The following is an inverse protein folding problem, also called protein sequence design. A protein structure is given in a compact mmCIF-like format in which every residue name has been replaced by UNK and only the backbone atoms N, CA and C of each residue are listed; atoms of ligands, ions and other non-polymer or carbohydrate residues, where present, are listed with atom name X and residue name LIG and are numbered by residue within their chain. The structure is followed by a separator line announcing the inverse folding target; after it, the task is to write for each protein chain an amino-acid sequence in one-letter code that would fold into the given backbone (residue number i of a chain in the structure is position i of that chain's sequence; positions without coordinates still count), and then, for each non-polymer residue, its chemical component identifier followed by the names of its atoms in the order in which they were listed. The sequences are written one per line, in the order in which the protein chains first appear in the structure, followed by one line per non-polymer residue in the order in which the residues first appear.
data_IF_628741232651
#
_entry.id   IF_628741232651
#
_cell.length_a   1.000
_cell.length_b   1.000
_cell.length_c   1.000
_cell.angle_alpha   90.00
_cell.angle_beta   90.00
_cell.angle_gamma   90.00
#
_symmetry.space_group_name_H-M   'P 1'
#
loop_
_entity.id
_entity.type
_entity.pdbx_description
1 polymer ?
#
# COMPACT_ATOMS: atom_id res chain seq x y z
N UNK A 1 -157.77 -49.92 106.20
CA UNK A 1 -156.73 -49.10 104.86
C UNK A 1 -155.40 -49.07 104.48
N UNK A 2 -155.19 -50.31 103.37
CA UNK A 2 -155.86 -49.45 102.01
C UNK A 2 -155.08 -49.61 101.26
N UNK A 3 -153.51 -49.97 101.24
CA UNK A 3 -152.51 -49.50 100.42
C UNK A 3 -151.94 -49.82 100.34
N UNK A 4 -151.29 -50.52 98.72
CA UNK A 4 -150.00 -51.59 98.54
C UNK A 4 -148.88 -50.19 97.97
N UNK A 5 -148.11 -50.57 98.04
CA UNK A 5 -147.01 -49.67 96.84
C UNK A 5 -146.29 -50.76 95.85
N UNK A 6 -146.62 -50.10 94.52
CA UNK A 6 -146.61 -50.94 93.36
C UNK A 6 -145.01 -50.76 92.91
N UNK A 7 -144.06 -49.67 93.06
CA UNK A 7 -142.80 -49.52 93.30
C UNK A 7 -142.11 -48.20 94.03
N UNK A 8 -141.21 -48.02 94.20
CA UNK A 8 -140.25 -47.20 94.95
C UNK A 8 -139.54 -46.77 94.07
N UNK A 9 -139.31 -45.63 93.12
CA UNK A 9 -138.29 -44.78 92.63
C UNK A 9 -137.39 -43.64 92.99
N UNK A 10 -136.58 -44.06 93.35
CA UNK A 10 -136.15 -42.63 93.82
C UNK A 10 -135.48 -41.72 92.73
N UNK A 11 -136.40 -40.45 93.08
CA UNK A 11 -136.14 -39.05 92.04
C UNK A 11 -134.72 -38.30 92.29
N UNK A 12 -134.14 -38.12 93.57
CA UNK A 12 -132.95 -37.26 93.65
C UNK A 12 -132.18 -37.79 95.02
N UNK A 13 -130.98 -38.04 95.20
CA UNK A 13 -130.64 -37.79 96.30
C UNK A 13 -129.63 -37.22 96.34
N UNK A 14 -129.83 -36.15 97.28
CA UNK A 14 -129.10 -35.03 98.06
C UNK A 14 -128.04 -35.37 98.91
N UNK A 15 -127.03 -34.92 99.44
CA UNK A 15 -126.23 -35.00 100.03
C UNK A 15 -125.61 -33.80 101.10
N UNK A 16 -126.05 -33.87 102.40
CA UNK A 16 -125.34 -32.71 102.74
C UNK A 16 -123.94 -32.42 103.26
N UNK A 17 -123.48 -33.35 102.75
CA UNK A 17 -121.85 -33.64 103.28
C UNK A 17 -121.07 -33.15 101.67
N UNK A 18 -121.55 -32.83 100.81
CA UNK A 18 -120.77 -33.14 99.72
C UNK A 18 -120.29 -33.72 99.24
N UNK A 19 -120.04 -35.13 99.92
CA UNK A 19 -119.49 -36.43 99.31
C UNK A 19 -119.59 -36.61 97.95
N UNK A 20 -120.57 -36.88 97.40
CA UNK A 20 -120.55 -37.29 95.61
C UNK A 20 -120.09 -36.34 94.75
N UNK A 21 -120.01 -34.92 95.21
CA UNK A 21 -119.34 -33.76 94.17
C UNK A 21 -117.85 -34.05 94.57
N UNK A 22 -117.46 -34.33 95.93
CA UNK A 22 -115.86 -34.39 95.73
C UNK A 22 -115.31 -35.68 95.28
N UNK A 23 -116.01 -36.54 94.89
CA UNK A 23 -115.55 -38.31 94.79
C UNK A 23 -115.48 -37.45 92.84
N UNK A 24 -116.38 -36.89 92.09
CA UNK A 24 -116.50 -36.42 90.86
C UNK A 24 -115.19 -35.55 90.63
N UNK A 25 -114.99 -34.98 91.45
CA UNK A 25 -113.78 -34.00 91.26
C UNK A 25 -112.55 -34.26 91.21
N UNK A 26 -112.29 -35.62 91.53
CA UNK A 26 -110.71 -36.11 91.47
C UNK A 26 -110.29 -37.32 90.08
N UNK A 27 -111.86 -37.83 89.90
CA UNK A 27 -112.14 -38.26 88.32
C UNK A 27 -111.51 -37.72 87.15
N UNK A 28 -112.35 -36.47 87.82
CA UNK A 28 -112.58 -35.22 86.49
C UNK A 28 -111.49 -34.73 86.49
N UNK A 29 -110.18 -34.82 87.36
CA UNK A 29 -109.06 -33.89 87.61
C UNK A 29 -107.86 -34.93 86.55
N UNK A 30 -108.31 -36.01 87.07
CA UNK A 30 -107.42 -37.11 86.71
C UNK A 30 -107.32 -37.28 84.85
N UNK A 31 -108.75 -37.69 84.59
CA UNK A 31 -109.24 -37.19 83.46
C UNK A 31 -108.53 -36.09 82.13
N UNK A 32 -108.68 -35.23 83.05
CA UNK A 32 -107.67 -33.94 82.31
C UNK A 32 -106.55 -34.40 82.19
N UNK A 33 -105.75 -34.43 83.66
CA UNK A 33 -103.96 -34.63 83.58
C UNK A 33 -103.78 -35.64 82.02
N UNK A 34 -104.40 -36.53 81.72
CA UNK A 34 -104.52 -37.66 81.41
C UNK A 34 -104.50 -37.12 79.83
N UNK A 35 -105.60 -36.59 79.61
CA UNK A 35 -106.34 -35.77 77.99
C UNK A 35 -104.79 -34.80 77.70
N UNK A 36 -104.23 -33.86 78.68
CA UNK A 36 -103.16 -33.00 79.06
C UNK A 36 -101.72 -34.26 78.80
N UNK A 37 -101.68 -34.95 79.61
CA UNK A 37 -100.26 -35.59 78.97
C UNK A 37 -100.09 -36.39 77.71
N UNK A 38 -101.40 -36.66 77.04
CA UNK A 38 -101.65 -37.15 75.92
C UNK A 38 -101.64 -36.53 74.87
N UNK A 39 -102.14 -35.07 74.89
CA UNK A 39 -101.63 -34.38 74.26
C UNK A 39 -100.40 -33.53 73.95
N UNK A 40 -99.37 -33.55 74.77
CA UNK A 40 -98.30 -33.37 75.45
C UNK A 40 -97.01 -34.25 74.62
N UNK A 41 -97.73 -35.62 74.85
CA UNK A 41 -96.92 -37.18 73.94
C UNK A 41 -96.88 -36.71 72.75
N UNK A 42 -98.54 -36.74 72.05
CA UNK A 42 -98.42 -36.31 70.80
C UNK A 42 -98.05 -35.07 70.35
N UNK A 43 -97.59 -34.11 70.94
CA UNK A 43 -97.30 -33.00 70.05
C UNK A 43 -95.35 -33.46 70.35
N UNK A 44 -94.90 -34.40 71.66
CA UNK A 44 -93.48 -34.38 71.90
C UNK A 44 -93.36 -35.46 70.42
N UNK A 45 -94.24 -36.36 70.19
CA UNK A 45 -94.09 -37.79 68.79
C UNK A 45 -94.05 -37.11 67.30
N UNK A 46 -95.15 -36.01 67.35
CA UNK A 46 -94.99 -34.94 65.89
C UNK A 46 -93.54 -34.57 66.05
N UNK A 47 -93.14 -33.48 67.36
CA UNK A 47 -92.02 -32.87 67.01
C UNK A 47 -91.01 -33.25 66.66
N UNK A 48 -90.70 -34.47 67.27
CA UNK A 48 -89.61 -35.75 66.99
C UNK A 48 -89.70 -35.84 65.56
N UNK A 49 -90.90 -36.65 65.28
CA UNK A 49 -90.92 -37.30 63.53
C UNK A 49 -90.38 -36.24 62.51
N UNK A 50 -91.44 -34.98 62.90
CA UNK A 50 -90.96 -33.87 61.94
C UNK A 50 -89.35 -33.29 62.00
N UNK A 51 -89.21 -33.30 63.04
CA UNK A 51 -87.58 -32.90 63.19
C UNK A 51 -86.63 -34.23 62.45
N UNK A 52 -87.33 -35.13 62.42
CA UNK A 52 -86.47 -36.52 61.65
C UNK A 52 -87.10 -36.32 59.90
N UNK A 53 -87.99 -35.93 59.87
CA UNK A 53 -88.31 -35.72 58.14
C UNK A 53 -87.66 -34.49 57.92
N UNK A 54 -87.38 -33.35 58.57
CA UNK A 54 -86.29 -32.35 58.87
C UNK A 54 -84.96 -32.44 57.80
N UNK A 55 -84.50 -33.59 59.03
CA UNK A 55 -83.26 -33.89 58.97
C UNK A 55 -82.87 -34.81 57.92
N UNK A 56 -83.50 -35.95 57.47
CA UNK A 56 -83.46 -36.46 56.46
C UNK A 56 -83.79 -35.80 54.71
N UNK A 57 -84.57 -34.94 55.10
CA UNK A 57 -84.66 -33.87 53.56
C UNK A 57 -83.65 -33.34 53.56
N UNK A 58 -83.25 -32.58 54.44
CA UNK A 58 -81.46 -31.76 54.54
C UNK A 58 -80.60 -32.57 54.49
N UNK A 59 -80.63 -33.98 54.54
CA UNK A 59 -79.51 -34.33 54.15
C UNK A 59 -79.41 -34.87 53.01
N UNK A 60 -79.99 -35.25 52.27
CA UNK A 60 -80.54 -35.75 50.80
C UNK A 60 -80.85 -33.90 50.11
N UNK A 61 -81.00 -33.15 50.79
CA UNK A 61 -80.71 -31.93 49.91
C UNK A 61 -79.04 -31.73 49.59
N UNK A 62 -78.37 -31.60 50.60
CA UNK A 62 -76.68 -31.38 51.04
C UNK A 62 -76.09 -32.45 50.30
N UNK A 63 -76.60 -33.64 49.89
CA UNK A 63 -75.97 -34.86 48.92
C UNK A 63 -76.35 -34.69 47.74
N UNK A 64 -77.27 -33.72 47.58
CA UNK A 64 -77.61 -33.79 46.40
C UNK A 64 -76.63 -32.36 45.41
N UNK A 65 -76.56 -31.55 46.45
CA UNK A 65 -75.94 -30.28 45.81
C UNK A 65 -74.75 -30.10 46.19
N UNK A 66 -74.37 -31.12 46.78
CA UNK A 66 -72.65 -31.60 46.82
C UNK A 66 -72.00 -32.40 45.77
N UNK A 67 -73.24 -33.25 45.11
CA UNK A 67 -72.60 -34.20 43.94
C UNK A 67 -72.88 -32.73 42.97
N UNK A 68 -74.25 -32.02 42.28
CA UNK A 68 -74.12 -31.19 41.78
C UNK A 68 -73.04 -30.11 41.45
N UNK A 69 -71.93 -29.55 42.37
CA UNK A 69 -71.34 -29.02 42.75
C UNK A 69 -69.72 -30.01 42.20
N UNK A 70 -69.63 -31.02 42.52
CA UNK A 70 -68.98 -32.08 41.89
C UNK A 70 -68.64 -32.06 41.02
N UNK A 71 -69.79 -32.59 40.26
CA UNK A 71 -70.17 -32.54 38.83
C UNK A 71 -69.88 -31.09 38.33
N UNK A 72 -70.24 -30.25 38.24
CA UNK A 72 -69.75 -28.81 38.01
C UNK A 72 -68.13 -28.71 38.09
N UNK A 73 -67.42 -29.29 39.25
CA UNK A 73 -66.14 -28.86 38.99
C UNK A 73 -65.34 -29.86 38.21
N UNK A 74 -66.16 -30.90 38.30
CA UNK A 74 -65.63 -32.09 37.26
C UNK A 74 -65.39 -31.25 35.20
N UNK A 75 -66.65 -31.00 35.84
CA UNK A 75 -66.81 -30.39 33.92
C UNK A 75 -65.98 -29.05 33.59
N UNK A 76 -65.74 -28.31 35.17
CA UNK A 76 -64.60 -27.23 34.78
C UNK A 76 -63.43 -27.48 34.69
N UNK A 77 -63.21 -28.56 35.28
CA UNK A 77 -61.77 -29.01 35.26
C UNK A 77 -61.70 -29.63 33.94
N UNK A 78 -62.54 -30.40 33.25
CA UNK A 78 -62.14 -30.67 32.28
C UNK A 78 -62.63 -30.04 31.07
N UNK A 79 -62.83 -29.51 30.90
CA UNK A 79 -63.23 -28.03 30.13
C UNK A 79 -61.64 -27.02 30.15
N UNK A 80 -61.38 -26.52 31.03
CA UNK A 80 -59.83 -25.92 30.97
C UNK A 80 -58.95 -27.22 30.76
N UNK A 81 -58.90 -28.52 30.71
CA UNK A 81 -58.16 -29.54 30.72
C UNK A 81 -57.96 -29.14 28.89
N UNK A 82 -59.16 -29.45 28.14
CA UNK A 82 -59.05 -29.55 26.47
C UNK A 82 -58.85 -27.89 26.31
N UNK A 83 -59.20 -27.22 26.92
CA UNK A 83 -58.98 -25.41 26.26
C UNK A 83 -57.45 -25.15 26.55
N UNK A 84 -56.93 -26.53 27.38
CA UNK A 84 -55.41 -25.84 27.77
C UNK A 84 -54.70 -26.64 26.12
N UNK A 85 -55.24 -28.32 25.81
CA UNK A 85 -54.71 -29.06 25.04
C UNK A 85 -54.89 -27.96 23.76
N UNK A 86 -56.26 -27.87 23.74
CA UNK A 86 -56.13 -26.91 22.42
C UNK A 86 -55.07 -25.39 21.97
N UNK A 87 -55.12 -25.18 23.11
CA UNK A 87 -53.89 -23.87 22.87
C UNK A 87 -52.46 -24.39 22.81
N UNK A 88 -52.36 -25.11 23.63
CA UNK A 88 -50.71 -25.63 23.58
C UNK A 88 -50.93 -26.31 21.85
N UNK A 89 -52.27 -26.90 21.41
CA UNK A 89 -51.93 -27.42 20.23
C UNK A 89 -51.55 -26.17 19.07
N UNK A 90 -52.24 -25.27 19.21
CA UNK A 90 -52.33 -23.87 18.46
C UNK A 90 -51.40 -23.16 18.48
N UNK A 91 -50.70 -23.02 19.78
CA UNK A 91 -48.90 -22.58 19.80
C UNK A 91 -47.78 -23.28 19.26
N UNK A 92 -48.08 -24.31 19.49
CA UNK A 92 -47.32 -25.61 18.59
C UNK A 92 -47.78 -25.06 16.84
N UNK A 93 -48.50 -25.45 16.71
CA UNK A 93 -48.96 -25.68 15.08
C UNK A 93 -48.47 -23.64 14.85
N UNK A 94 -48.43 -22.62 15.64
CA UNK A 94 -48.36 -21.41 15.13
C UNK A 94 -46.44 -20.92 15.00
N UNK A 95 -46.01 -21.90 15.68
CA UNK A 95 -44.45 -22.13 16.00
C UNK A 95 -43.97 -22.85 14.59
N UNK A 96 -44.53 -24.10 14.85
CA UNK A 96 -44.15 -24.79 13.81
C UNK A 96 -44.36 -24.18 12.21
N UNK A 97 -45.63 -23.36 11.74
CA UNK A 97 -45.61 -22.17 11.05
C UNK A 97 -44.67 -21.66 10.71
N UNK A 98 -44.05 -20.77 12.08
CA UNK A 98 -43.10 -19.68 11.74
C UNK A 98 -41.59 -20.46 11.91
N UNK A 99 -41.84 -21.41 12.11
CA UNK A 99 -39.80 -22.28 11.69
C UNK A 99 -39.99 -22.51 10.35
N UNK A 100 -41.00 -23.40 9.93
CA UNK A 100 -40.97 -23.31 8.58
C UNK A 100 -41.03 -22.38 7.47
N UNK A 101 -41.80 -21.13 8.24
CA UNK A 101 -41.51 -19.90 7.26
C UNK A 101 -39.71 -19.18 7.20
N UNK A 102 -39.63 -19.00 8.59
CA UNK A 102 -38.31 -19.32 8.94
C UNK A 102 -36.96 -19.99 7.79
N UNK A 103 -37.32 -21.16 7.92
CA UNK A 103 -36.67 -22.31 7.08
C UNK A 103 -36.22 -21.78 5.41
N UNK A 104 -37.54 -21.55 4.93
CA UNK A 104 -37.88 -21.10 3.57
C UNK A 104 -37.54 -19.78 3.22
N UNK A 105 -37.32 -18.82 4.29
CA UNK A 105 -36.73 -17.79 4.07
C UNK A 105 -34.96 -18.02 4.48
N UNK A 106 -34.64 -18.68 4.98
CA UNK A 106 -33.18 -18.89 4.78
C UNK A 106 -32.76 -19.62 3.38
N UNK A 107 -33.26 -21.15 3.10
CA UNK A 107 -33.62 -20.96 1.77
C UNK A 107 -33.34 -19.99 0.64
N UNK A 108 -34.04 -19.18 0.31
CA UNK A 108 -34.53 -18.14 -0.65
C UNK A 108 -32.47 -17.03 -0.51
N UNK A 109 -33.11 -17.05 0.39
CA UNK A 109 -31.58 -16.05 0.92
C UNK A 109 -30.31 -17.01 0.51
N UNK A 110 -29.82 -18.22 0.87
CA UNK A 110 -29.35 -19.05 0.16
C UNK A 110 -28.95 -19.06 -1.33
N UNK A 111 -30.26 -19.03 -1.76
CA UNK A 111 -30.49 -18.87 -3.01
C UNK A 111 -29.94 -17.21 -3.92
N UNK A 112 -30.83 -16.65 -3.57
CA UNK A 112 -30.79 -15.11 -3.66
C UNK A 112 -28.63 -14.78 -3.37
N UNK A 113 -27.83 -15.23 -2.32
CA UNK A 113 -26.77 -15.16 -2.62
C UNK A 113 -25.73 -16.08 -3.28
N UNK A 114 -26.45 -16.82 -4.04
CA UNK A 114 -25.82 -18.09 -5.06
C UNK A 114 -26.29 -16.87 -6.81
N UNK A 115 -26.66 -17.03 -6.40
CA UNK A 115 -27.73 -15.52 -7.56
C UNK A 115 -26.54 -14.37 -7.38
N UNK A 116 -26.11 -13.52 -6.71
CA UNK A 116 -25.47 -12.61 -6.90
C UNK A 116 -23.72 -13.41 -6.72
N UNK A 117 -23.52 -14.07 -5.75
CA UNK A 117 -22.45 -14.49 -6.67
C UNK A 117 -22.04 -15.05 -8.15
N UNK A 118 -23.14 -15.65 -8.81
CA UNK A 118 -22.75 -15.85 -10.34
C UNK A 118 -22.69 -14.45 -11.18
N UNK A 119 -23.36 -14.01 -10.36
CA UNK A 119 -23.26 -12.43 -11.46
C UNK A 119 -22.27 -11.76 -11.44
N UNK A 120 -21.80 -11.81 -9.93
CA UNK A 120 -20.39 -11.06 -9.77
C UNK A 120 -19.34 -11.88 -10.69
N UNK A 121 -19.63 -13.33 -10.47
CA UNK A 121 -18.43 -13.90 -11.28
C UNK A 121 -18.45 -14.11 -12.79
N UNK A 122 -19.62 -13.48 -13.34
CA UNK A 122 -20.21 -13.06 -14.71
C UNK A 122 -19.11 -11.76 -15.20
N UNK A 123 -19.45 -10.99 -13.75
CA UNK A 123 -19.19 -9.57 -14.20
C UNK A 123 -17.76 -9.42 -14.04
N UNK A 124 -16.77 -10.30 -13.16
CA UNK A 124 -15.50 -9.88 -13.25
C UNK A 124 -15.06 -10.94 -14.75
N UNK A 125 -15.54 -11.82 -15.25
CA UNK A 125 -15.45 -12.73 -16.39
C UNK A 125 -15.45 -11.52 -17.51
N UNK A 126 -16.20 -10.64 -17.44
CA UNK A 126 -16.80 -9.88 -18.96
C UNK A 126 -15.31 -8.58 -17.94
N UNK A 127 -15.24 -8.21 -17.33
CA UNK A 127 -14.13 -7.05 -16.80
C UNK A 127 -13.08 -7.77 -17.36
N UNK A 128 -12.55 -9.17 -17.05
CA UNK A 128 -10.93 -9.85 -17.11
C UNK A 128 -11.07 -9.94 -18.86
N UNK A 129 -12.43 -9.70 -19.92
CA UNK A 129 -12.14 -9.82 -21.13
C UNK A 129 -11.78 -8.84 -21.78
N UNK A 130 -12.53 -7.60 -21.20
CA UNK A 130 -12.35 -6.09 -21.35
C UNK A 130 -11.20 -5.59 -21.21
N UNK A 131 -10.26 -6.01 -19.97
CA UNK A 131 -8.74 -5.69 -19.61
C UNK A 131 -7.83 -6.59 -20.89
N UNK A 132 -8.37 -7.72 -21.41
CA UNK A 132 -7.56 -8.79 -22.65
C UNK A 132 -7.98 -7.53 -23.81
N UNK A 133 -9.08 -7.21 -23.96
CA UNK A 133 -9.38 -6.60 -25.49
C UNK A 133 -8.43 -5.02 -25.17
N UNK A 134 -8.31 -4.61 -24.38
CA UNK A 134 -7.79 -3.28 -24.09
C UNK A 134 -6.05 -3.52 -23.90
N UNK A 135 -5.82 -4.82 -23.62
CA UNK A 135 -4.18 -4.77 -23.57
C UNK A 135 -3.65 -5.72 -25.52
N UNK A 136 -5.28 -6.13 -25.99
CA UNK A 136 -4.44 -6.13 -27.40
C UNK A 136 -4.52 -5.23 -28.30
N UNK A 137 -5.31 -4.20 -27.97
CA UNK A 137 -5.63 -2.73 -28.42
C UNK A 137 -4.49 -2.43 -28.09
N UNK A 138 -3.70 -1.60 -27.09
CA UNK A 138 -2.72 -1.63 -26.47
C UNK A 138 -1.42 -1.63 -27.14
N UNK A 139 -1.51 -3.02 -27.09
CA UNK A 139 -0.39 -3.81 -27.78
C UNK A 139 -0.11 -3.24 -29.29
N UNK A 140 -0.98 -3.40 -30.16
CA UNK A 140 -1.48 -3.09 -31.15
C UNK A 140 -1.14 -2.01 -31.92
N UNK A 141 -1.33 -0.64 -31.45
CA UNK A 141 -1.75 0.79 -31.18
C UNK A 141 -0.92 1.65 -30.66
N UNK A 142 -0.38 0.82 -29.62
CA UNK A 142 1.17 1.77 -28.75
C UNK A 142 2.41 1.43 -29.23
N UNK A 143 2.30 0.01 -28.49
CA UNK A 143 3.39 -0.57 -28.31
C UNK A 143 4.09 -1.53 -29.59
N UNK A 144 3.39 -1.64 -30.53
CA UNK A 144 4.28 -2.15 -31.94
C UNK A 144 4.51 -1.02 -32.97
N UNK A 145 3.97 0.21 -33.13
CA UNK A 145 4.37 1.26 -33.44
C UNK A 145 5.27 1.73 -33.01
N UNK A 146 5.85 2.00 -31.39
CA UNK A 146 6.79 2.40 -31.13
C UNK A 146 8.25 1.42 -31.16
N UNK A 147 7.70 0.13 -31.20
CA UNK A 147 9.12 -0.89 -31.28
C UNK A 147 9.45 -0.64 -32.51
N UNK A 148 8.45 -0.84 -33.63
CA UNK A 148 8.38 -0.67 -34.91
C UNK A 148 9.42 1.31 -35.24
N UNK A 149 9.26 1.94 -34.34
CA UNK A 149 10.37 3.35 -34.93
C UNK A 149 11.42 3.42 -33.73
N UNK A 150 11.17 2.80 -32.76
CA UNK A 150 12.65 2.69 -32.02
C UNK A 150 13.71 1.57 -32.74
N UNK A 151 13.32 0.28 -33.58
CA UNK A 151 14.00 -0.35 -34.24
C UNK A 151 14.62 0.62 -35.29
N UNK A 152 13.69 1.37 -36.54
CA UNK A 152 13.75 1.94 -37.15
C UNK A 152 15.15 3.44 -36.96
N UNK A 153 15.01 3.62 -35.83
CA UNK A 153 15.78 4.67 -35.22
C UNK A 153 16.93 4.16 -34.70
N UNK A 154 17.10 2.95 -34.33
CA UNK A 154 18.38 1.95 -33.94
C UNK A 154 19.12 1.92 -35.26
N UNK A 155 18.20 1.35 -36.41
CA UNK A 155 19.01 1.06 -37.67
C UNK A 155 19.58 1.81 -38.64
N UNK A 156 19.05 3.34 -37.92
CA UNK A 156 19.21 4.73 -38.46
C UNK A 156 20.51 5.26 -37.83
N UNK A 157 20.30 4.88 -36.43
CA UNK A 157 21.91 4.73 -35.87
C UNK A 157 23.30 4.03 -36.10
N UNK A 158 22.25 3.20 -36.16
CA UNK A 158 23.96 2.17 -36.71
C UNK A 158 24.22 2.25 -38.06
N UNK A 159 23.36 2.74 -39.13
CA UNK A 159 24.08 3.31 -40.23
C UNK A 159 24.52 4.28 -40.24
N UNK A 160 24.06 5.32 -39.64
CA UNK A 160 25.55 6.54 -39.38
C UNK A 160 26.39 6.33 -38.19
N UNK A 161 26.76 5.48 -37.43
CA UNK A 161 27.98 4.81 -36.66
C UNK A 161 28.65 4.27 -38.05
N UNK A 162 28.10 3.28 -38.56
CA UNK A 162 28.47 2.31 -39.33
C UNK A 162 29.87 3.53 -40.36
N UNK A 163 28.81 4.13 -41.04
CA UNK A 163 29.17 5.74 -41.98
C UNK A 163 30.55 6.22 -41.56
N UNK A 164 30.30 6.58 -40.12
CA UNK A 164 30.97 7.69 -39.26
C UNK A 164 32.47 6.63 -39.08
N UNK A 165 32.49 5.54 -38.75
CA UNK A 165 33.78 4.48 -38.33
C UNK A 165 34.32 4.24 -40.33
N UNK A 166 33.38 3.89 -41.02
CA UNK A 166 33.83 4.44 -42.57
C UNK A 166 34.60 4.98 -43.13
N UNK A 167 33.96 5.97 -42.92
CA UNK A 167 34.63 7.46 -42.78
C UNK A 167 36.25 7.85 -42.55
N UNK A 168 35.74 7.48 -41.06
CA UNK A 168 37.06 7.93 -40.13
C UNK A 168 38.34 6.44 -40.56
N UNK A 169 37.92 5.54 -41.24
CA UNK A 169 39.07 4.58 -41.65
C UNK A 169 39.17 5.00 -43.02
N UNK A 170 38.44 4.93 -44.19
CA UNK A 170 39.07 5.75 -45.29
C UNK A 170 39.98 6.91 -45.28
N UNK A 171 39.54 8.22 -43.92
CA UNK A 171 40.48 9.64 -43.83
C UNK A 171 41.83 8.46 -43.38
N UNK A 172 41.60 7.51 -42.58
CA UNK A 172 43.15 7.05 -41.79
C UNK A 172 43.94 6.70 -42.79
N UNK A 173 43.15 5.92 -43.81
CA UNK A 173 44.01 5.26 -44.86
C UNK A 173 44.71 6.37 -45.93
N UNK A 174 43.66 7.12 -46.43
CA UNK A 174 43.99 8.23 -46.96
C UNK A 174 45.01 8.86 -46.70
N UNK A 175 45.54 9.17 -45.54
CA UNK A 175 46.51 9.93 -44.93
C UNK A 175 47.70 8.70 -44.38
N UNK A 176 47.21 7.92 -43.90
CA UNK A 176 48.67 6.83 -44.18
C UNK A 176 48.86 7.06 -45.53
N UNK A 177 47.96 6.61 -46.71
CA UNK A 177 49.38 6.19 -48.08
C UNK A 177 49.87 8.02 -48.37
N UNK A 178 49.26 8.77 -48.18
CA UNK A 178 49.86 10.15 -48.40
C UNK A 178 50.70 9.93 -48.14
N UNK A 179 51.15 9.80 -46.52
CA UNK A 179 52.46 9.72 -45.48
C UNK A 179 53.19 8.84 -46.45
N UNK A 180 52.90 7.42 -46.71
CA UNK A 180 53.78 6.54 -47.26
C UNK A 180 54.55 7.02 -48.58
N UNK A 181 53.22 7.73 -49.09
CA UNK A 181 54.04 8.38 -50.31
C UNK A 181 54.88 9.24 -50.06
N UNK A 182 54.92 10.46 -49.17
CA UNK A 182 56.06 11.48 -48.97
C UNK A 182 56.43 11.08 -48.63
N UNK A 183 56.82 9.62 -47.54
CA UNK A 183 58.12 9.32 -46.35
C UNK A 183 58.72 8.45 -48.00
N UNK A 184 58.01 7.96 -49.30
CA UNK A 184 59.30 7.15 -50.07
C UNK A 184 59.31 8.24 -50.86
N UNK A 185 58.79 9.67 -51.48
CA UNK A 185 59.43 10.39 -52.38
C UNK A 185 60.90 11.18 -51.51
N UNK A 186 60.22 11.36 -50.25
CA UNK A 186 61.63 11.76 -49.15
C UNK A 186 63.00 10.58 -49.23
N UNK A 187 62.43 9.44 -49.01
CA UNK A 187 64.00 8.94 -49.02
C UNK A 187 64.20 8.61 -50.22
N UNK A 188 63.77 8.48 -51.41
CA UNK A 188 63.98 8.97 -52.89
C UNK A 188 65.17 10.10 -53.01
N UNK A 189 64.97 11.38 -52.73
CA UNK A 189 65.33 12.32 -53.08
C UNK A 189 66.84 12.14 -52.00
N UNK A 190 66.80 11.57 -51.00
CA UNK A 190 67.48 11.42 -49.88
C UNK A 190 68.57 10.38 -50.29
N UNK A 191 68.04 9.41 -51.15
CA UNK A 191 69.13 8.44 -51.47
C UNK A 191 69.71 9.00 -52.58
N UNK A 192 68.96 9.60 -53.97
CA UNK A 192 69.58 10.44 -55.01
C UNK A 192 70.43 11.55 -54.56
N UNK A 193 70.67 12.37 -53.33
CA UNK A 193 71.27 12.59 -52.57
C UNK A 193 72.26 12.27 -52.02
N UNK A 194 72.28 11.16 -51.26
CA UNK A 194 72.99 9.94 -50.81
C UNK A 194 74.01 9.63 -51.80
N UNK A 195 73.76 9.43 -53.39
CA UNK A 195 74.24 8.74 -54.30
C UNK A 195 74.86 10.21 -54.48
N UNK A 196 74.67 11.29 -54.90
CA UNK A 196 75.36 12.40 -55.83
C UNK A 196 76.24 13.02 -54.67
N UNK A 197 76.34 12.38 -53.24
CA UNK A 197 77.28 12.95 -51.76
C UNK A 197 78.27 11.71 -52.43
N UNK A 198 78.03 10.76 -52.29
CA UNK A 198 78.33 9.32 -52.88
C UNK A 198 79.86 9.47 -53.95
N UNK A 199 78.81 9.80 -54.96
CA UNK A 199 79.82 10.66 -56.45
C UNK A 199 80.40 11.35 -56.03
N UNK A 200 80.35 13.24 -55.36
CA UNK A 200 80.78 13.67 -55.11
C UNK A 200 82.10 13.03 -54.27
N UNK A 201 81.87 12.48 -53.15
CA UNK A 201 82.83 12.03 -52.26
C UNK A 201 84.13 10.85 -52.99
N UNK A 202 83.45 10.33 -54.37
CA UNK A 202 84.74 9.62 -54.81
C UNK A 202 85.03 10.34 -55.83
N UNK A 203 84.50 11.62 -56.61
CA UNK A 203 85.26 12.62 -57.26
C UNK A 203 86.40 12.99 -56.04
N UNK A 204 85.82 13.63 -55.30
CA UNK A 204 87.36 13.86 -53.85
C UNK A 204 88.26 13.05 -53.97
N UNK A 205 87.85 11.82 -53.32
CA UNK A 205 88.96 10.73 -53.59
C UNK A 205 89.68 10.77 -54.49
N UNK A 206 89.55 11.07 -55.88
CA UNK A 206 90.07 10.34 -56.85
C UNK A 206 91.38 11.59 -57.47
N UNK A 207 90.31 13.14 -56.47
CA UNK A 207 91.34 14.68 -56.51
C UNK A 207 91.63 14.49 -55.19
N UNK A 208 92.35 13.62 -54.45
CA UNK A 208 92.46 13.59 -53.25
C UNK A 208 94.25 14.40 -52.78
N UNK A 209 95.08 14.68 -53.78
CA UNK A 209 96.17 15.00 -53.76
C UNK A 209 96.16 16.47 -54.80
N UNK A 210 94.82 16.45 -56.10
CA UNK A 210 94.87 17.58 -56.64
C UNK A 210 93.98 19.04 -56.39
N UNK A 211 92.94 18.34 -55.49
CA UNK A 211 91.68 19.20 -54.65
C UNK A 211 92.44 20.05 -53.34
N UNK A 212 92.85 18.97 -52.68
CA UNK A 212 93.93 20.13 -51.10
C UNK A 212 94.86 20.89 -52.31
N UNK A 213 95.70 20.53 -53.18
CA UNK A 213 96.52 21.57 -53.51
C UNK A 213 95.72 22.84 -53.93
N UNK A 214 95.03 22.55 -54.69
CA UNK A 214 94.39 23.72 -55.06
C UNK A 214 92.99 24.41 -54.61
N UNK A 215 92.57 23.76 -53.17
CA UNK A 215 91.54 24.66 -52.16
C UNK A 215 92.54 25.59 -51.42
N UNK A 216 93.98 24.84 -51.11
CA UNK A 216 95.00 25.55 -50.53
C UNK A 216 95.66 26.45 -51.14
N UNK A 217 95.79 27.06 -52.61
CA UNK A 217 95.78 27.60 -53.72
C UNK A 217 95.13 28.37 -53.42
N UNK A 218 93.86 28.62 -53.70
CA UNK A 218 92.90 29.50 -53.49
C UNK A 218 92.32 29.83 -52.52
N UNK A 219 92.89 29.12 -51.04
CA UNK A 219 92.73 30.22 -49.74
C UNK A 219 93.59 31.01 -49.31
N UNK A 220 95.25 29.95 -50.27
CA UNK A 220 96.45 31.10 -49.91
C UNK A 220 96.03 32.49 -49.60
N UNK A 221 95.46 33.04 -51.17
CA UNK A 221 94.93 34.60 -51.39
C UNK A 221 94.58 35.70 -50.02
N UNK A 222 93.67 34.49 -49.68
CA UNK A 222 92.43 34.69 -48.68
C UNK A 222 93.56 34.99 -46.97
N UNK A 223 94.43 33.44 -46.61
CA UNK A 223 95.08 33.94 -45.39
C UNK A 223 96.26 34.84 -45.87
N UNK A 224 96.68 34.88 -46.83
CA UNK A 224 98.05 36.11 -46.78
C UNK A 224 97.01 37.46 -46.83
N UNK A 225 96.19 37.62 -47.42
CA UNK A 225 95.37 38.75 -47.17
C UNK A 225 95.13 39.03 -45.42
N UNK A 226 94.46 38.09 -44.98
CA UNK A 226 93.93 37.95 -43.92
C UNK A 226 95.19 38.55 -42.63
N UNK A 227 96.24 37.77 -43.11
CA UNK A 227 97.71 37.43 -41.91
C UNK A 227 98.79 39.23 -42.91
N UNK A 228 98.36 39.98 -43.93
CA UNK A 228 98.94 40.91 -44.26
C UNK A 228 97.96 42.29 -44.02
N UNK A 229 96.65 41.91 -44.05
CA UNK A 229 96.19 43.14 -43.37
C UNK A 229 96.32 43.80 -42.16
N UNK A 230 96.80 43.06 -41.55
CA UNK A 230 97.76 43.31 -40.15
C UNK A 230 98.83 44.53 -40.25
N UNK A 231 99.67 44.21 -41.21
CA UNK A 231 101.00 44.65 -41.39
C UNK A 231 101.01 45.36 -42.41
N UNK A 232 100.10 45.48 -43.40
CA UNK A 232 99.80 47.04 -44.77
C UNK A 232 99.49 48.25 -43.71
N UNK A 233 98.79 47.87 -42.75
CA UNK A 233 98.35 48.97 -41.86
C UNK A 233 99.67 49.85 -40.97
N UNK A 234 100.51 49.56 -40.81
CA UNK A 234 101.83 50.32 -39.85
C UNK A 234 102.63 50.63 -40.62
N UNK A 235 102.28 51.88 -41.55
CA UNK A 235 103.41 52.55 -42.26
C UNK A 235 104.34 53.54 -41.60
N UNK A 236 104.26 53.51 -40.04
CA UNK A 236 104.97 54.31 -39.55
C UNK A 236 104.92 53.56 -37.66
N UNK A 237 106.12 53.48 -37.38
CA UNK A 237 106.25 53.02 -35.95
C UNK A 237 107.31 54.00 -35.03
N UNK A 238 106.24 55.61 -34.73
CA UNK A 238 106.92 56.33 -33.79
C UNK A 238 106.05 56.72 -33.09
N UNK A 239 106.40 57.38 -31.40
CA UNK A 239 107.35 57.50 -30.95
C UNK A 239 107.02 56.69 -29.36
N UNK A 240 107.35 57.43 -28.12
CA UNK A 240 107.40 58.44 -27.45
C UNK A 240 108.01 57.92 -26.05
N UNK A 241 109.33 58.88 -25.60
CA UNK A 241 109.90 58.91 -24.37
C UNK A 241 110.83 60.06 -24.80
N UNK A 242 110.39 61.54 -24.47
CA UNK A 242 110.48 62.49 -24.03
C UNK A 242 110.49 63.66 -24.89
N UNK A 243 109.65 64.69 -24.68
CA UNK A 243 109.46 66.14 -24.73
C UNK A 243 109.98 66.51 -26.25
N UNK A 244 108.88 67.43 -27.24
CA UNK A 244 108.09 68.50 -26.56
C UNK A 244 106.49 68.21 -27.35
N UNK A 245 105.58 68.50 -26.96
CA UNK A 245 104.41 69.10 -27.50
C UNK A 245 103.65 68.79 -28.79
N UNK A 246 102.73 68.56 -29.08
CA UNK A 246 101.30 69.23 -28.55
C UNK A 246 99.82 67.51 -29.08
N UNK A 247 99.20 67.48 -28.68
CA UNK A 247 98.30 67.61 -28.21
C UNK A 247 96.95 67.90 -29.57
N UNK A 248 95.98 67.15 -30.22
CA UNK A 248 95.08 67.45 -31.00
C UNK A 248 94.18 66.19 -31.47
N UNK A 249 94.61 65.14 -31.86
CA UNK A 249 94.19 63.92 -32.89
C UNK A 249 93.63 62.69 -32.25
N UNK A 250 93.18 62.91 -30.23
CA UNK A 250 91.93 62.01 -29.65
C UNK A 250 90.94 61.96 -30.44
N UNK A 251 90.30 62.76 -31.28
CA UNK A 251 88.54 63.56 -31.17
C UNK A 251 87.98 62.83 -32.58
N UNK A 252 88.70 62.01 -33.51
CA UNK A 252 88.19 62.02 -34.82
C UNK A 252 87.66 60.52 -34.88
N UNK A 253 88.20 59.52 -34.55
CA UNK A 253 88.01 58.16 -34.70
C UNK A 253 86.88 57.66 -34.48
N UNK A 254 86.10 58.06 -33.56
CA UNK A 254 85.04 57.03 -32.98
C UNK A 254 83.74 58.02 -33.74
N UNK A 255 83.57 58.02 -34.85
CA UNK A 255 82.36 58.74 -35.72
C UNK A 255 81.85 58.43 -36.90
N UNK A 256 82.65 57.37 -37.19
CA UNK A 256 81.90 56.92 -38.72
C UNK A 256 82.27 54.98 -38.56
N UNK A 257 81.24 54.53 -37.94
CA UNK A 257 79.65 54.61 -39.56
C UNK A 257 79.20 53.52 -38.27
N UNK A 258 77.82 53.83 -38.37
CA UNK A 258 76.44 53.72 -37.26
C UNK A 258 75.63 51.88 -37.47
N UNK A 259 74.56 52.10 -36.58
CA UNK A 259 73.83 50.75 -36.00
C UNK A 259 72.91 50.20 -36.98
N UNK A 260 73.35 49.60 -38.50
CA UNK A 260 72.46 49.42 -39.21
C UNK A 260 72.22 47.58 -39.50
N UNK A 261 72.28 46.61 -38.37
CA UNK A 261 72.55 45.68 -38.70
C UNK A 261 71.74 44.48 -37.69
N UNK A 262 70.65 45.64 -36.52
CA UNK A 262 69.53 45.63 -35.18
C UNK A 262 68.48 45.40 -36.31
N UNK A 263 68.29 45.88 -37.02
CA UNK A 263 67.00 45.86 -38.13
C UNK A 263 66.92 45.09 -39.38
N UNK A 264 67.41 44.33 -40.09
CA UNK A 264 67.49 43.36 -40.86
C UNK A 264 67.26 41.66 -40.46
N UNK A 265 67.32 41.25 -38.91
CA UNK A 265 67.22 40.07 -38.69
C UNK A 265 65.94 40.14 -37.68
N UNK A 266 65.22 40.79 -37.21
CA UNK A 266 64.05 40.64 -36.70
C UNK A 266 63.36 40.02 -35.60
N UNK A 267 64.47 39.86 -34.91
CA UNK A 267 64.87 38.77 -33.69
C UNK A 267 64.75 39.24 -32.30
N UNK A 268 64.34 39.42 -31.33
CA UNK A 268 64.19 40.04 -30.32
C UNK A 268 64.89 39.00 -29.14
N UNK A 269 66.59 38.96 -29.14
CA UNK A 269 66.56 37.56 -28.24
C UNK A 269 66.50 37.80 -26.52
N UNK A 270 66.15 39.53 -26.37
CA UNK A 270 65.77 39.48 -25.10
C UNK A 270 64.14 39.00 -24.59
N UNK A 271 63.66 37.91 -25.37
CA UNK A 271 62.10 37.38 -25.49
C UNK A 271 62.50 35.58 -25.32
N UNK A 272 63.67 35.01 -25.70
CA UNK A 272 63.85 33.71 -25.81
C UNK A 272 64.29 33.11 -24.75
N UNK A 273 64.74 33.90 -23.72
CA UNK A 273 65.42 33.48 -22.20
C UNK A 273 64.59 33.26 -21.34
N UNK A 274 63.37 33.68 -22.11
CA UNK A 274 61.81 33.54 -20.66
C UNK A 274 61.28 32.14 -21.40
N UNK A 275 61.24 31.57 -21.75
CA UNK A 275 60.77 30.37 -22.39
C UNK A 275 62.02 28.58 -22.32
N UNK A 276 62.37 28.01 -21.40
CA UNK A 276 62.95 27.07 -21.24
C UNK A 276 62.22 26.66 -19.58
N UNK A 277 62.01 26.05 -19.33
CA UNK A 277 61.22 25.23 -18.32
C UNK A 277 62.51 24.29 -17.31
N UNK A 278 62.69 24.85 -15.68
CA UNK A 278 62.89 24.05 -15.29
C UNK A 278 64.54 23.81 -15.00
N UNK A 279 65.34 24.46 -13.81
CA UNK A 279 66.30 24.52 -13.10
C UNK A 279 66.27 25.25 -11.80
N UNK A 280 66.26 25.45 -10.94
CA UNK A 280 66.26 25.55 -9.64
C UNK A 280 67.03 26.82 -8.95
N UNK A 281 65.60 27.71 -8.54
CA UNK A 281 66.87 28.45 -6.95
C UNK A 281 65.84 27.86 -5.94
N UNK A 282 66.41 27.11 -5.16
CA UNK A 282 66.16 26.75 -3.70
C UNK A 282 66.49 27.59 -2.92
N UNK A 283 65.68 28.07 -1.75
CA UNK A 283 65.45 28.54 -0.60
C UNK A 283 65.16 30.18 -0.71
N UNK A 284 64.68 31.17 0.23
CA UNK A 284 64.15 30.76 1.56
C UNK A 284 63.22 31.76 2.05
N UNK A 285 61.86 31.24 2.50
CA UNK A 285 61.38 32.00 3.45
C UNK A 285 60.36 32.00 4.44
N UNK A 286 60.85 32.18 5.62
CA UNK A 286 60.40 31.62 6.97
C UNK A 286 60.66 33.04 8.18
N UNK A 287 60.13 33.71 8.81
CA UNK A 287 60.42 34.12 10.22
C UNK A 287 60.54 35.26 9.96
N UNK A 288 59.87 36.34 11.26
CA UNK A 288 59.86 37.55 11.64
C UNK A 288 60.06 38.47 10.70
#
# INVERSE_FOLDING_TARGET
MGIEILSFTIKDVYDDVEYLSSLGKAQTAMVKRDADAGVAEANRDAGIREAECQKQAMDVKYSTDTKIEDNARMFKLQKANFDQEINTAKAESQLAYELQAAKIRQKIRNEEIQIDVVERKKQIEVEAQEVQRKELELNATVRLPAEAESYRLQMIAEGKRTQTIQSAKADGERIKKIGESEAGAIASVGKAEAERMRQKAAVYKQYGDAAIMSLVLEALPKIAAEVSAPLAKTEEIVLIGGSDSTTAEISRLVSQIPPAVNALTGVDLSKVLGKIPGATTSQTAAVK
#
